data_IF_933712427362
#
_entry.id   IF_933712427362
#
_cell.length_a   1.000
_cell.length_b   1.000
_cell.length_c   1.000
_cell.angle_alpha   90.00
_cell.angle_beta   90.00
_cell.angle_gamma   90.00
#
_symmetry.space_group_name_H-M   'P 1'
#
loop_
_entity.id
_entity.type
_entity.pdbx_description
1 polymer ?
#
# COMPACT_ATOMS: atom_id res chain seq x y z
N UNK A 1 15.24 -4.64 -23.17
CA UNK A 1 15.38 -6.29 -22.27
C UNK A 1 15.36 -6.28 -20.69
N UNK A 2 14.90 -5.74 -20.00
CA UNK A 2 14.33 -6.18 -18.73
C UNK A 2 12.78 -6.17 -18.15
N UNK A 3 12.34 -7.18 -19.09
CA UNK A 3 11.40 -7.88 -18.26
C UNK A 3 11.13 -8.11 -16.79
N UNK A 4 11.18 -7.59 -16.01
CA UNK A 4 10.68 -7.75 -14.26
C UNK A 4 9.45 -7.45 -14.09
N UNK A 5 8.65 -8.48 -14.67
CA UNK A 5 7.24 -8.91 -14.14
C UNK A 5 7.76 -9.55 -12.71
N UNK A 6 7.96 -8.77 -11.89
CA UNK A 6 7.80 -9.45 -10.01
C UNK A 6 6.43 -9.05 -9.83
N UNK A 7 6.50 -10.61 -10.20
CA UNK A 7 5.02 -11.77 -9.93
C UNK A 7 5.12 -11.65 -7.98
N UNK A 8 5.15 -10.44 -7.19
CA UNK A 8 4.85 -10.43 -5.98
C UNK A 8 3.72 -10.13 -6.09
N UNK A 9 2.60 -11.05 -6.03
CA UNK A 9 1.22 -10.91 -5.72
C UNK A 9 1.20 -11.36 -4.33
N UNK A 10 1.74 -11.70 -3.59
CA UNK A 10 1.56 -12.72 -2.58
C UNK A 10 1.20 -12.00 -0.79
N UNK A 11 -0.07 -11.76 -0.64
CA UNK A 11 -0.43 -11.84 0.29
C UNK A 11 -1.91 -11.58 0.67
N UNK A 12 -2.69 -12.89 0.13
CA UNK A 12 -4.39 -13.12 0.63
C UNK A 12 -4.19 -13.18 1.95
N UNK A 13 -5.68 -12.41 2.95
CA UNK A 13 -5.98 -12.34 4.41
C UNK A 13 -6.27 -13.99 4.64
N UNK A 14 -6.67 -14.12 5.56
CA UNK A 14 -7.02 -15.16 6.20
C UNK A 14 -8.99 -14.94 6.33
N UNK A 15 -9.42 -15.01 6.30
CA UNK A 15 -11.19 -15.15 6.01
C UNK A 15 -11.46 -14.82 7.06
N UNK A 16 -11.95 -13.20 7.54
CA UNK A 16 -12.78 -13.32 9.03
C UNK A 16 -12.69 -10.95 9.35
N UNK A 17 -11.85 -10.77 8.47
CA UNK A 17 -11.67 -9.34 8.97
C UNK A 17 -12.19 -8.34 8.19
N UNK A 18 -13.02 -7.28 8.36
CA UNK A 18 -13.74 -6.29 7.31
C UNK A 18 -12.58 -6.01 6.11
N UNK A 19 -12.16 -5.73 5.18
CA UNK A 19 -11.28 -5.75 4.35
C UNK A 19 -10.49 -4.44 5.06
N UNK A 20 -9.36 -4.31 5.86
CA UNK A 20 -9.16 -2.86 6.16
C UNK A 20 -8.24 -2.36 5.05
N UNK A 21 -8.16 -0.94 5.71
CA UNK A 21 -7.96 0.17 4.33
C UNK A 21 -6.33 -0.24 3.51
N UNK A 22 -5.69 -0.87 4.91
CA UNK A 22 -4.40 -1.28 4.23
C UNK A 22 -4.37 -2.15 3.04
N UNK A 23 -5.30 -3.29 3.31
CA UNK A 23 -5.50 -4.71 2.08
C UNK A 23 -6.20 -3.67 1.11
N UNK A 24 -7.15 -2.66 1.10
CA UNK A 24 -7.72 -2.09 0.20
C UNK A 24 -6.44 -1.60 -1.01
N UNK A 25 -5.92 -0.97 -0.30
CA UNK A 25 -4.75 -0.23 -0.78
C UNK A 25 -4.08 -1.29 -1.98
N UNK A 26 -3.46 -2.32 -1.06
CA UNK A 26 -2.43 -3.37 -1.39
C UNK A 26 -3.01 -3.68 -2.67
N UNK A 27 -4.42 -4.03 -3.14
CA UNK A 27 -4.72 -5.05 -4.09
C UNK A 27 -4.93 -3.69 -5.29
N UNK A 28 -5.74 -2.47 -5.02
CA UNK A 28 -5.36 -1.60 -6.18
C UNK A 28 -3.94 -1.11 -6.47
N UNK A 29 -3.08 -1.54 -5.83
CA UNK A 29 -1.79 -0.77 -5.96
C UNK A 29 -1.39 -2.04 -7.52
N UNK A 30 -1.75 -3.22 -6.41
CA UNK A 30 -1.62 -4.49 -7.51
C UNK A 30 -2.18 -4.77 -8.76
N UNK A 31 -3.88 -4.25 -8.96
CA UNK A 31 -4.46 -3.97 -10.17
C UNK A 31 -3.78 -2.71 -11.04
N UNK A 32 -2.79 -1.99 -10.84
CA UNK A 32 -2.08 -0.96 -11.15
C UNK A 32 -0.80 -1.33 -12.30
N UNK A 33 -0.15 -2.50 -11.22
CA UNK A 33 0.97 -3.01 -11.92
C UNK A 33 2.05 -2.06 -10.94
N UNK A 34 2.00 -1.66 -9.93
CA UNK A 34 3.02 -0.79 -9.10
C UNK A 34 3.99 -1.72 -7.91
N UNK A 35 4.72 -1.61 -7.97
CA UNK A 35 5.41 -2.00 -7.14
C UNK A 35 5.55 -1.48 -5.74
N UNK A 36 5.60 -2.09 -4.79
CA UNK A 36 6.39 -1.10 -3.24
C UNK A 36 7.22 0.06 -3.37
N UNK A 37 8.11 -0.61 -3.91
CA UNK A 37 8.91 0.52 -3.98
C UNK A 37 8.68 1.67 -5.15
N UNK A 38 8.02 1.63 -5.97
CA UNK A 38 7.23 2.58 -6.82
C UNK A 38 6.46 3.56 -5.89
N UNK A 39 5.60 2.87 -5.43
CA UNK A 39 4.74 3.57 -4.27
C UNK A 39 5.89 4.44 -3.54
N UNK A 40 5.97 3.61 -2.83
CA UNK A 40 7.32 4.45 -1.79
C UNK A 40 8.19 5.79 -2.24
N UNK A 41 8.41 5.59 -3.58
CA UNK A 41 9.27 6.51 -4.47
C UNK A 41 8.22 7.71 -5.00
N UNK A 42 6.82 7.13 -4.85
CA UNK A 42 5.88 8.51 -5.41
C UNK A 42 6.16 9.55 -4.28
N UNK A 43 5.46 8.56 -3.36
CA UNK A 43 4.59 8.89 -1.80
C UNK A 43 5.72 9.85 -0.97
N UNK A 44 7.15 9.33 -1.48
CA UNK A 44 8.42 10.24 -0.22
C UNK A 44 8.27 9.20 1.11
N UNK A 45 8.24 8.11 1.29
CA UNK A 45 7.84 7.09 2.44
C UNK A 45 8.79 5.81 2.10
N UNK A 46 9.64 5.38 2.97
CA UNK A 46 10.08 4.12 2.95
C UNK A 46 8.96 2.80 2.38
N UNK A 47 9.84 2.01 1.63
CA UNK A 47 9.30 1.06 1.52
C UNK A 47 8.75 -0.23 2.52
N UNK A 48 9.11 0.01 3.76
CA UNK A 48 8.66 -0.59 5.23
C UNK A 48 7.44 -0.03 5.63
N UNK A 49 7.53 1.15 5.48
CA UNK A 49 6.21 2.22 5.59
C UNK A 49 4.87 1.86 4.74
N UNK A 50 5.20 1.48 3.99
CA UNK A 50 3.98 1.31 2.71
C UNK A 50 3.74 -0.08 2.87
N UNK A 51 4.58 -1.16 3.00
CA UNK A 51 4.44 -2.67 3.74
C UNK A 51 3.89 -2.05 5.23
N UNK A 52 4.06 -1.40 6.01
CA UNK A 52 3.87 -1.63 7.39
C UNK A 52 2.22 -1.32 7.02
N UNK A 53 1.49 0.02 6.07
CA UNK A 53 0.56 0.34 6.19
C UNK A 53 -0.67 -0.45 4.89
N UNK A 54 -0.07 -1.33 4.35
CA UNK A 54 -0.84 -2.63 3.62
C UNK A 54 -1.19 -3.13 4.54
N UNK A 55 -0.17 -4.10 5.36
CA UNK A 55 -0.58 -5.29 6.15
C UNK A 55 -1.37 -4.30 7.60
N UNK A 56 -1.80 -3.94 7.86
CA UNK A 56 -2.46 -2.82 8.83
C UNK A 56 -1.66 -2.50 10.01
N UNK A 57 -0.54 -2.83 9.86
CA UNK A 57 0.45 -2.43 10.90
C UNK A 57 0.98 -1.33 11.37
N UNK A 58 -0.22 -0.57 11.94
CA UNK A 58 -0.22 1.01 12.28
C UNK A 58 0.63 1.20 13.19
N UNK A 59 0.74 0.20 14.45
CA UNK A 59 1.37 0.82 15.45
C UNK A 59 2.85 0.95 15.01
N UNK A 60 3.14 0.58 13.82
CA UNK A 60 4.97 0.16 13.13
C UNK A 60 4.87 2.04 12.40
N UNK A 61 4.08 2.77 12.46
CA UNK A 61 3.90 4.09 11.58
C UNK A 61 3.92 5.31 12.72
N UNK A 62 5.00 6.57 11.95
CA UNK A 62 5.12 7.20 13.14
C UNK A 62 3.38 8.49 13.47
N UNK A 63 3.08 7.81 13.95
CA UNK A 63 1.79 8.70 14.85
C UNK A 63 0.19 8.78 13.66
N UNK A 64 -0.78 8.87 14.33
CA UNK A 64 -2.35 8.74 13.81
C UNK A 64 -2.44 10.18 12.44
N UNK A 65 -1.38 11.17 12.88
CA UNK A 65 -1.62 12.20 11.59
C UNK A 65 -0.69 12.22 10.15
N UNK A 66 0.43 11.67 10.86
CA UNK A 66 1.22 10.80 9.42
C UNK A 66 0.00 9.78 8.74
N UNK A 67 -0.01 9.07 9.38
CA UNK A 67 -1.17 7.34 8.80
C UNK A 67 -2.53 8.10 7.98
N UNK A 68 -3.06 9.02 8.49
CA UNK A 68 -3.94 9.71 7.57
C UNK A 68 -3.52 10.41 6.27
N UNK A 69 -2.33 11.30 6.47
CA UNK A 69 -1.92 11.70 5.58
C UNK A 69 -1.17 10.92 4.02
N UNK A 70 -0.68 9.43 4.79
CA UNK A 70 -0.52 8.49 3.70
C UNK A 70 -1.35 7.80 3.44
N UNK A 71 -2.49 7.30 4.01
CA UNK A 71 -3.86 6.41 3.06
C UNK A 71 -4.53 7.66 2.44
N UNK A 72 -4.73 9.03 2.23
CA UNK A 72 -4.74 10.00 2.01
C UNK A 72 -3.99 9.81 0.31
N UNK A 73 -2.60 10.13 0.62
CA UNK A 73 -1.93 10.12 -0.76
C UNK A 73 -2.03 9.29 -1.68
N UNK A 74 -1.77 8.14 -0.84
CA UNK A 74 -1.72 6.64 -1.91
C UNK A 74 -3.12 6.74 -2.23
N UNK A 75 -4.23 6.56 -1.77
CA UNK A 75 -6.07 6.85 -2.90
C UNK A 75 -5.52 7.66 -3.56
N UNK A 76 -4.99 8.74 -3.37
CA UNK A 76 -5.03 9.64 -4.58
C UNK A 76 -4.11 9.12 -5.69
N UNK A 77 -2.96 8.46 -5.44
CA UNK A 77 -1.96 7.99 -6.31
C UNK A 77 -2.86 6.77 -7.18
N UNK A 78 -3.65 6.18 -6.61
CA UNK A 78 -4.34 5.25 -7.14
C UNK A 78 -5.59 5.73 -7.85
N UNK A 79 -5.97 6.67 -7.70
CA UNK A 79 -6.85 7.61 -7.93
C UNK A 79 -8.58 6.72 -7.49
N UNK A 80 -8.11 6.58 -6.46
CA UNK A 80 -9.32 5.86 -5.52
C UNK A 80 -9.84 6.68 -4.92
N UNK A 81 -9.52 8.40 -4.56
CA UNK A 81 -9.66 9.48 -3.72
C UNK A 81 -10.67 10.04 -4.82
N UNK A 82 -11.56 10.30 -4.81
CA UNK A 82 -12.69 10.97 -5.55
C UNK A 82 -13.02 12.83 -5.10
#
# INVERSE_FOLDING_TARGET
MTDTLDDNCAAAPGPGEAVGAGERLSRARCAVGLSVDDVARHLKYSARQIEALEQGRYAQLPGTAILRGMVRSYARLLKLDA
#
